data_IF_096924534762
#
_entry.id   IF_096924534762
#
_cell.length_a   1.000
_cell.length_b   1.000
_cell.length_c   1.000
_cell.angle_alpha   90.00
_cell.angle_beta   90.00
_cell.angle_gamma   90.00
#
_symmetry.space_group_name_H-M   'P 1'
#
loop_
_entity.id
_entity.type
_entity.pdbx_description
1 polymer ?
#
# COMPACT_ATOMS: atom_id res chain seq x y z
N UNK A 1 9.58 6.30 -16.02
CA UNK A 1 9.28 5.64 -15.02
C UNK A 1 7.09 5.66 -14.99
N UNK A 2 6.72 4.38 -15.11
CA UNK A 2 4.95 3.69 -15.21
C UNK A 2 5.01 3.65 -13.48
N UNK A 3 4.11 3.53 -13.00
CA UNK A 3 3.22 2.90 -12.00
C UNK A 3 2.05 2.57 -12.14
N UNK A 4 1.46 0.98 -11.73
CA UNK A 4 0.25 0.65 -12.06
C UNK A 4 0.06 0.23 -11.24
N UNK A 5 -1.16 0.37 -9.97
CA UNK A 5 -1.75 -0.14 -8.73
C UNK A 5 -2.70 -1.53 -9.39
N UNK A 6 -2.11 -2.53 -9.06
CA UNK A 6 -3.13 -3.54 -9.75
C UNK A 6 -3.95 -4.21 -8.75
N UNK A 7 -5.17 -3.71 -8.22
CA UNK A 7 -6.50 -4.19 -7.82
C UNK A 7 -6.84 -5.73 -7.58
N UNK A 8 -6.39 -6.24 -7.50
CA UNK A 8 -6.15 -7.58 -7.69
C UNK A 8 -7.79 -8.81 -6.82
N UNK A 9 -8.26 -7.72 -5.91
CA UNK A 9 -9.05 -8.04 -5.70
C UNK A 9 -10.17 -6.70 -4.70
N UNK A 10 -11.62 -6.63 -4.87
CA UNK A 10 -12.25 -6.06 -3.81
C UNK A 10 -12.30 -6.15 -2.49
N UNK A 11 -12.27 -7.41 -2.12
CA UNK A 11 -12.74 -8.14 -1.18
C UNK A 11 -11.86 -8.08 -0.18
N UNK A 12 -12.17 -8.07 1.24
CA UNK A 12 -11.46 -7.69 2.13
C UNK A 12 -11.57 -8.66 3.45
N UNK A 13 -10.52 -9.24 4.05
CA UNK A 13 -11.79 -10.49 5.47
C UNK A 13 -11.04 -9.17 6.91
N UNK A 14 -10.90 -7.59 6.88
CA UNK A 14 -10.78 -7.09 7.90
C UNK A 14 -11.93 -6.01 7.72
N UNK A 15 -12.87 -5.15 8.67
CA UNK A 15 -13.12 -3.97 8.40
C UNK A 15 -12.58 -2.64 9.17
N UNK A 16 -11.91 -2.53 8.89
CA UNK A 16 -10.99 -0.84 9.29
C UNK A 16 -11.98 0.10 9.44
N UNK A 17 -12.09 0.57 10.61
CA UNK A 17 -12.78 2.18 11.09
C UNK A 17 -12.61 2.93 9.84
N UNK A 18 -10.92 3.09 9.47
CA UNK A 18 -10.95 4.27 8.30
C UNK A 18 -10.89 3.60 7.11
N UNK A 19 -11.45 2.48 6.45
CA UNK A 19 -11.13 2.08 5.57
C UNK A 19 -11.70 3.13 4.49
N UNK A 20 -11.13 3.69 3.46
CA UNK A 20 -11.16 4.50 2.30
C UNK A 20 -11.71 4.23 1.43
N UNK A 21 -12.26 3.21 1.22
CA UNK A 21 -12.62 2.12 0.21
C UNK A 21 -13.64 1.82 0.75
N UNK A 22 -14.10 2.03 2.10
CA UNK A 22 -15.86 1.33 2.55
C UNK A 22 -15.63 0.07 3.09
N UNK A 23 -16.75 -0.50 3.73
CA UNK A 23 -16.83 -2.09 4.31
C UNK A 23 -17.99 -2.60 3.46
N UNK A 24 -18.77 -2.00 2.86
CA UNK A 24 -19.91 -2.47 2.21
C UNK A 24 -19.97 -2.95 0.39
N UNK A 25 -18.76 -3.34 -0.08
CA UNK A 25 -18.93 -3.29 -1.50
C UNK A 25 -18.77 -4.79 -1.98
N UNK A 26 -19.06 -5.12 -2.99
CA UNK A 26 -19.29 -6.77 -3.47
C UNK A 26 -17.84 -7.08 -3.70
N UNK A 27 -17.89 -8.06 -3.76
CA UNK A 27 -16.47 -9.01 -3.24
C UNK A 27 -16.21 -9.89 -5.18
N UNK A 28 -15.15 -8.65 -5.73
CA UNK A 28 -15.08 -8.93 -7.11
C UNK A 28 -13.42 -9.42 -6.62
N UNK A 29 -12.80 -10.28 -7.87
CA UNK A 29 -11.46 -11.22 -7.82
C UNK A 29 -11.06 -10.85 -9.50
N UNK A 30 -10.13 -10.43 -9.78
CA UNK A 30 -9.74 -10.70 -10.93
C UNK A 30 -9.48 -12.17 -11.07
N UNK A 31 -9.79 -12.12 -12.74
CA UNK A 31 -9.83 -13.58 -13.06
C UNK A 31 -8.46 -13.43 -14.30
N UNK A 32 -8.48 -14.61 -14.86
CA UNK A 32 -7.16 -14.61 -15.71
C UNK A 32 -7.05 -14.09 -17.10
N UNK A 33 -8.50 -14.02 -17.23
CA UNK A 33 -8.86 -13.06 -18.73
C UNK A 33 -8.77 -11.46 -18.33
N UNK A 34 -8.91 -10.63 -17.58
CA UNK A 34 -8.37 -9.90 -17.00
C UNK A 34 -6.98 -9.22 -16.52
N UNK A 35 -6.51 -10.00 -16.34
CA UNK A 35 -5.13 -10.33 -15.93
C UNK A 35 -4.50 -10.14 -17.00
N UNK A 36 -4.81 -11.09 -18.11
CA UNK A 36 -4.10 -11.33 -19.56
C UNK A 36 -4.29 -9.73 -20.04
N UNK A 37 -5.69 -9.33 -20.38
CA UNK A 37 -5.36 -7.82 -20.84
C UNK A 37 -5.02 -6.71 -19.69
N UNK A 38 -4.70 -6.72 -18.41
CA UNK A 38 -4.24 -5.61 -17.72
C UNK A 38 -2.43 -5.77 -18.19
N UNK A 39 -2.26 -7.21 -18.25
CA UNK A 39 -0.67 -7.39 -18.86
C UNK A 39 -0.52 -7.08 -20.08
N UNK A 40 -1.67 -7.12 -20.60
CA UNK A 40 -1.07 -6.25 -22.23
C UNK A 40 -1.47 -4.73 -22.35
N UNK A 41 -2.35 -4.36 -21.31
CA UNK A 41 -2.83 -2.86 -21.38
C UNK A 41 -0.74 -1.86 -20.43
N UNK A 42 -0.52 -2.80 -19.62
CA UNK A 42 0.70 -2.72 -19.08
C UNK A 42 2.00 -2.41 -20.21
N UNK A 43 2.05 -2.97 -20.90
CA UNK A 43 3.28 -3.23 -21.95
C UNK A 43 2.77 -2.40 -23.40
N UNK A 44 1.72 -1.96 -23.56
CA UNK A 44 1.21 -1.23 -24.84
C UNK A 44 1.48 0.39 -23.89
N UNK A 45 2.00 0.71 -22.78
CA UNK A 45 2.11 2.07 -22.18
C UNK A 45 3.98 2.45 -22.01
N UNK A 46 4.44 1.22 -21.87
CA UNK A 46 5.66 1.32 -21.61
C UNK A 46 6.45 0.87 -22.48
N UNK A 47 7.60 1.34 -22.47
CA UNK A 47 8.92 0.92 -23.24
C UNK A 47 9.81 0.12 -22.59
N UNK A 48 10.70 -0.96 -23.22
CA UNK A 48 11.40 -1.53 -22.72
C UNK A 48 12.43 -0.68 -21.68
N UNK A 49 13.17 0.10 -21.82
CA UNK A 49 13.93 0.82 -21.50
C UNK A 49 13.61 1.60 -20.27
N UNK A 50 11.76 1.57 -19.84
CA UNK A 50 11.30 2.53 -18.68
C UNK A 50 11.51 1.80 -17.39
N UNK A 51 12.07 1.86 -16.23
CA UNK A 51 11.32 1.43 -14.87
C UNK A 51 10.14 1.44 -15.06
N UNK A 52 9.36 0.61 -14.70
CA UNK A 52 7.70 -0.06 -14.43
C UNK A 52 7.43 -0.30 -13.21
N UNK A 53 7.08 -0.04 -12.51
CA UNK A 53 6.29 -0.78 -11.30
C UNK A 53 4.91 -0.73 -11.39
N UNK A 54 4.78 -2.20 -10.65
CA UNK A 54 3.77 -3.09 -10.26
C UNK A 54 2.90 -3.39 -8.93
N UNK A 55 2.81 -2.80 -8.73
CA UNK A 55 1.79 -2.06 -6.97
C UNK A 55 0.56 -3.49 -6.79
N UNK A 56 0.28 -4.39 -5.98
CA UNK A 56 -0.60 -4.89 -5.74
C UNK A 56 -1.53 -4.25 -4.84
N UNK A 57 -2.45 -4.14 -4.85
CA UNK A 57 -3.82 -3.71 -4.41
C UNK A 57 -4.96 -4.32 -3.89
N UNK A 58 -5.43 -3.48 -3.56
CA UNK A 58 -7.09 -4.72 -3.24
C UNK A 58 -7.78 -4.24 -1.94
N UNK A 59 -9.17 -4.91 -1.83
CA UNK A 59 -9.51 -4.69 -0.19
C UNK A 59 -8.20 -5.75 0.87
N UNK A 60 -7.68 -6.93 -0.05
CA UNK A 60 -6.66 -7.84 0.80
C UNK A 60 -5.92 -8.62 -0.52
N UNK A 61 -4.87 -7.63 -1.42
CA UNK A 61 -4.36 -8.42 -2.58
C UNK A 61 -4.25 -9.99 -2.06
N UNK A 62 -3.73 -11.01 -0.85
CA UNK A 62 -3.37 -12.20 -0.72
C UNK A 62 -4.50 -12.71 -0.39
N UNK A 63 -5.91 -12.19 -0.39
CA UNK A 63 -6.90 -13.10 -0.91
C UNK A 63 -7.27 -13.27 -2.49
N UNK A 64 -6.59 -12.68 -3.46
CA UNK A 64 -6.17 -13.51 -4.81
C UNK A 64 -4.57 -13.54 -4.91
N UNK A 65 -3.92 -14.43 -3.93
CA UNK A 65 -2.89 -14.47 -3.96
C UNK A 65 -2.18 -15.44 -5.42
N UNK A 66 -3.11 -16.41 -6.12
CA UNK A 66 -3.13 -16.68 -7.30
C UNK A 66 -3.32 -15.84 -8.35
N UNK A 67 -4.12 -14.31 -8.46
CA UNK A 67 -3.58 -13.70 -9.74
C UNK A 67 -2.31 -12.76 -9.59
N UNK A 68 -2.16 -12.45 -8.45
CA UNK A 68 -0.35 -11.64 -8.35
C UNK A 68 0.37 -12.75 -9.04
N UNK A 69 0.48 -13.79 -8.04
CA UNK A 69 1.26 -15.17 -9.19
C UNK A 69 1.42 -15.41 -10.58
N UNK A 70 0.01 -15.50 -11.03
CA UNK A 70 -0.15 -15.66 -12.62
C UNK A 70 0.78 -14.58 -13.20
N UNK A 71 0.34 -13.06 -12.55
CA UNK A 71 0.92 -11.71 -12.97
C UNK A 71 2.43 -11.76 -13.65
N UNK A 72 3.05 -12.21 -11.65
CA UNK A 72 4.63 -11.74 -11.83
C UNK A 72 5.07 -13.00 -12.36
N UNK A 73 5.05 -13.91 -12.60
CA UNK A 73 5.16 -15.19 -13.40
C UNK A 73 5.15 -14.57 -14.72
N UNK A 74 3.95 -14.40 -15.03
CA UNK A 74 3.76 -14.00 -16.46
C UNK A 74 4.92 -12.94 -17.70
N UNK A 75 4.47 -11.96 -16.42
CA UNK A 75 5.53 -10.90 -16.72
C UNK A 75 7.07 -11.33 -16.36
N UNK A 76 7.62 -11.77 -15.93
CA UNK A 76 9.24 -12.49 -15.75
C UNK A 76 9.37 -13.21 -17.05
N UNK A 77 8.75 -14.58 -17.01
CA UNK A 77 8.68 -15.20 -18.38
C UNK A 77 8.44 -15.04 -19.96
N UNK A 78 7.62 -13.87 -20.21
CA UNK A 78 6.86 -13.18 -21.54
C UNK A 78 7.49 -12.09 -21.79
N UNK A 79 7.86 -11.67 -20.64
CA UNK A 79 8.35 -9.84 -21.07
C UNK A 79 9.97 -9.60 -20.28
N UNK A 80 10.67 -10.40 -20.37
CA UNK A 80 12.18 -10.33 -19.85
C UNK A 80 12.74 -9.34 -20.33
N UNK A 81 12.70 -8.63 -21.41
CA UNK A 81 13.27 -7.33 -22.00
C UNK A 81 13.11 -6.11 -21.18
N UNK A 82 11.65 -6.10 -20.64
CA UNK A 82 11.29 -5.31 -19.56
C UNK A 82 11.42 -5.16 -17.97
N UNK A 83 11.68 -4.12 -17.46
CA UNK A 83 12.04 -3.25 -16.47
C UNK A 83 11.19 -3.53 -15.45
N UNK A 84 10.65 -4.66 -14.68
CA UNK A 84 9.61 -4.53 -13.33
C UNK A 84 9.97 -4.21 -12.47
N UNK A 85 9.52 -3.95 -11.26
CA UNK A 85 9.50 -3.83 -9.84
C UNK A 85 8.45 -3.77 -9.12
N UNK A 86 8.20 -5.15 -8.38
CA UNK A 86 7.00 -5.63 -7.79
C UNK A 86 7.15 -4.27 -6.33
N UNK A 87 5.60 -4.01 -5.98
CA UNK A 87 5.30 -3.83 -4.31
C UNK A 87 3.95 -4.60 -4.23
N UNK A 88 3.41 -4.82 -2.87
CA UNK A 88 2.15 -4.97 -1.96
C UNK A 88 2.50 -3.76 -0.92
N UNK A 89 0.71 -3.61 -0.47
CA UNK A 89 0.55 -3.56 0.44
C UNK A 89 -0.27 -4.10 1.09
N UNK A 90 -0.19 -4.82 1.93
CA UNK A 90 -1.04 -6.34 2.68
C UNK A 90 -1.73 -5.74 4.10
N UNK A 91 -2.79 -5.78 4.79
CA UNK A 91 -3.13 -6.27 6.15
C UNK A 91 -2.31 -7.16 7.08
N UNK A 92 -1.54 -7.54 6.43
CA UNK A 92 -0.51 -8.76 7.31
C UNK A 92 -1.39 -10.04 7.82
N UNK A 93 -2.46 -10.63 8.06
CA UNK A 93 -3.49 -11.31 8.48
C UNK A 93 -3.18 -12.79 7.82
N UNK A 94 -2.67 -12.56 6.42
CA UNK A 94 -2.53 -13.88 5.67
C UNK A 94 -0.83 -14.17 5.50
N UNK A 95 -0.22 -14.90 5.79
CA UNK A 95 1.32 -15.37 5.37
C UNK A 95 1.29 -16.87 5.35
N UNK A 96 1.29 -17.31 4.75
CA UNK A 96 1.81 -18.85 4.42
C UNK A 96 3.21 -19.12 4.10
N UNK A 97 3.91 -20.05 4.26
CA UNK A 97 5.63 -20.05 4.25
C UNK A 97 5.95 -19.84 2.35
N UNK A 98 4.19 -20.15 1.43
CA UNK A 98 4.69 -20.05 0.12
C UNK A 98 4.65 -18.57 -0.17
N UNK A 99 3.58 -18.19 0.45
CA UNK A 99 3.36 -16.09 -0.09
C UNK A 99 4.54 -15.85 0.26
N UNK A 100 5.30 -16.18 1.91
CA UNK A 100 6.62 -15.25 2.29
C UNK A 100 7.49 -15.33 1.36
N UNK A 101 7.98 -16.74 0.61
CA UNK A 101 8.85 -17.11 0.19
C UNK A 101 8.88 -16.49 -1.45
N UNK A 102 7.52 -16.37 -1.66
CA UNK A 102 7.12 -15.57 -3.10
C UNK A 102 7.44 -14.10 -2.85
N UNK A 103 7.11 -13.57 -1.58
CA UNK A 103 6.92 -11.71 -2.10
C UNK A 103 8.57 -11.46 -1.68
N UNK A 104 9.26 -12.37 -0.79
CA UNK A 104 10.83 -11.80 -0.39
C UNK A 104 11.85 -12.30 -1.91
N UNK A 105 11.42 -13.27 -2.55
CA UNK A 105 12.09 -13.12 -3.57
C UNK A 105 11.49 -12.35 -4.72
N UNK A 106 10.46 -11.88 -5.09
CA UNK A 106 9.75 -11.19 -6.07
C UNK A 106 9.84 -9.74 -5.79
N UNK A 107 9.37 -9.32 -5.17
CA UNK A 107 9.18 -7.74 -4.35
C UNK A 107 10.20 -6.98 -3.67
N UNK A 108 10.58 -6.64 -5.30
CA UNK A 108 12.28 -5.39 -5.01
C UNK A 108 11.27 -3.89 -4.78
N UNK A 109 10.62 -3.24 -4.56
CA UNK A 109 9.82 -1.73 -4.89
C UNK A 109 9.32 -1.62 -3.25
N UNK A 110 8.28 -2.25 -2.95
CA UNK A 110 7.71 -2.31 -1.55
C UNK A 110 7.17 -3.70 -1.10
N UNK A 111 7.30 -3.69 0.18
CA UNK A 111 6.96 -5.07 0.92
C UNK A 111 6.20 -4.08 1.92
N UNK A 112 5.19 -3.48 1.93
CA UNK A 112 4.29 -2.85 3.26
C UNK A 112 3.73 -3.69 3.21
N UNK A 113 3.53 -3.39 5.48
CA UNK A 113 2.37 -4.13 5.83
C UNK A 113 1.82 -3.37 6.78
N UNK A 114 0.27 -2.68 6.90
CA UNK A 114 -0.62 -1.96 7.59
C UNK A 114 -0.19 -2.50 8.76
N UNK A 115 0.04 -1.62 10.17
CA UNK A 115 -0.08 -1.82 11.27
C UNK A 115 0.62 -0.47 12.09
N UNK A 116 -0.67 0.11 12.86
CA UNK A 116 -0.62 1.16 13.15
C UNK A 116 0.05 1.36 14.87
N UNK A 117 1.36 0.04 14.83
CA UNK A 117 2.18 0.55 16.17
C UNK A 117 2.04 -0.10 17.01
N UNK A 118 1.20 0.58 18.54
CA UNK A 118 1.04 -0.36 19.24
C UNK A 118 -0.11 -1.30 18.80
N UNK A 119 -0.32 -1.97 20.09
CA UNK A 119 -1.54 -3.64 20.04
C UNK A 119 -2.68 -2.18 20.01
N UNK A 120 -2.76 -1.24 21.02
CA UNK A 120 -4.38 -0.52 21.68
C UNK A 120 -4.42 0.46 20.12
N UNK A 121 -3.68 0.73 19.59
CA UNK A 121 -4.14 1.66 18.21
C UNK A 121 -4.08 1.08 17.44
N UNK A 122 -3.70 0.08 17.22
CA UNK A 122 -3.97 -1.01 15.59
C UNK A 122 -4.95 -2.05 16.02
N UNK A 123 -5.80 -2.12 17.43
CA UNK A 123 -7.04 -2.56 17.64
C UNK A 123 -8.03 -2.01 17.72
N UNK A 124 -7.82 -0.96 17.81
CA UNK A 124 -8.66 0.68 18.08
C UNK A 124 -9.57 0.55 16.89
N UNK A 125 -8.89 0.05 15.54
CA UNK A 125 -9.43 0.58 14.48
C UNK A 125 -9.37 -0.91 13.33
N UNK A 126 -8.19 -1.33 13.16
CA UNK A 126 -8.08 -2.55 12.39
C UNK A 126 -8.66 -4.11 13.35
N UNK A 127 -9.32 -4.75 12.35
CA UNK A 127 -10.57 -5.75 13.09
C UNK A 127 -10.42 -6.75 11.81
N UNK A 128 -10.90 -8.14 11.88
CA UNK A 128 -11.54 -8.71 11.50
C UNK A 128 -12.84 -8.35 11.61
N UNK A 129 -13.66 -8.78 10.07
CA UNK A 129 -14.99 -9.08 10.28
C UNK A 129 -16.00 -9.35 10.94
N UNK A 130 -15.76 -10.24 11.86
CA UNK A 130 -16.17 -10.77 12.87
C UNK A 130 -16.29 -9.97 14.19
N UNK A 131 -14.97 -8.67 14.10
CA UNK A 131 -14.87 -7.91 15.48
C UNK A 131 -13.28 -8.28 16.27
N UNK A 132 -12.60 -9.40 15.93
CA UNK A 132 -11.24 -10.19 16.52
C UNK A 132 -9.78 -8.79 15.81
N UNK A 133 -9.37 -8.57 17.06
CA UNK A 133 -8.23 -8.18 16.99
C UNK A 133 -6.95 -8.60 15.66
N UNK A 134 -6.70 -7.59 15.48
CA UNK A 134 -5.40 -8.70 14.24
C UNK A 134 -3.39 -7.87 14.34
N UNK A 135 -3.44 -7.14 15.39
CA UNK A 135 -2.57 -7.16 15.59
C UNK A 135 -1.07 -7.93 15.95
N UNK A 136 -1.16 -9.34 16.17
CA UNK A 136 -0.44 -10.18 16.28
C UNK A 136 -0.35 -10.75 14.92
N UNK A 137 -0.85 -11.07 14.03
CA UNK A 137 -0.96 -11.55 12.65
C UNK A 137 -0.22 -10.58 11.62
N UNK A 138 -0.49 -9.29 12.04
CA UNK A 138 0.24 -8.39 10.83
C UNK A 138 1.80 -8.18 11.47
N UNK A 139 1.83 -7.87 13.00
CA UNK A 139 3.34 -8.45 13.38
C UNK A 139 3.72 -9.20 13.34
N UNK A 140 3.52 -10.46 12.83
CA UNK A 140 4.44 -11.70 12.92
C UNK A 140 4.68 -11.52 11.52
N UNK A 141 3.65 -11.58 10.38
CA UNK A 141 3.91 -11.16 9.19
C UNK A 141 5.06 -10.46 8.77
N UNK A 142 5.16 -9.23 9.34
CA UNK A 142 6.00 -7.93 9.13
C UNK A 142 7.29 -8.33 9.41
N UNK A 143 7.39 -9.70 11.04
CA UNK A 143 8.72 -9.27 11.54
C UNK A 143 9.23 -10.45 10.40
N UNK A 144 8.25 -12.01 9.91
CA UNK A 144 8.90 -12.64 9.13
C UNK A 144 9.23 -12.03 7.71
N UNK A 145 8.85 -11.04 7.32
CA UNK A 145 9.20 -10.74 6.20
C UNK A 145 10.46 -10.07 6.47
N UNK A 146 10.50 -9.43 7.51
CA UNK A 146 11.88 -8.56 8.04
C UNK A 146 13.24 -9.33 7.88
N UNK A 147 12.78 -10.27 8.72
CA UNK A 147 14.03 -11.73 8.68
C UNK A 147 14.82 -12.39 7.39
N UNK A 148 13.23 -12.70 6.45
CA UNK A 148 13.63 -13.07 5.11
C UNK A 148 13.94 -12.17 3.81
N UNK A 149 14.13 -11.29 4.41
CA UNK A 149 14.37 -9.65 3.48
C UNK A 149 15.61 -10.41 2.53
N UNK A 150 15.08 -10.32 1.31
CA UNK A 150 16.45 -10.32 0.23
C UNK A 150 16.68 -9.08 -0.91
N UNK A 151 15.46 -8.43 -1.24
CA UNK A 151 15.31 -7.61 -1.78
C UNK A 151 15.15 -5.95 -1.85
N UNK A 152 14.04 -5.78 -0.66
CA UNK A 152 14.19 -4.73 -0.28
C UNK A 152 13.59 -4.69 1.40
N UNK A 153 13.71 -3.43 1.74
CA UNK A 153 13.29 -3.28 3.37
C UNK A 153 12.16 -3.05 3.35
N UNK A 154 11.43 -3.78 4.55
CA UNK A 154 10.11 -3.73 4.91
C UNK A 154 9.45 -2.68 5.20
N UNK A 155 8.30 -2.19 4.71
CA UNK A 155 7.89 -0.68 5.21
C UNK A 155 5.90 -1.04 5.91
N UNK A 156 6.32 -0.47 6.92
CA UNK A 156 5.14 -0.24 8.12
C UNK A 156 4.21 1.10 7.72
N UNK A 157 3.05 0.41 7.49
CA UNK A 157 2.06 1.73 6.83
C UNK A 157 1.14 1.92 8.27
N UNK A 158 1.11 3.34 8.63
CA UNK A 158 0.13 3.63 9.84
C UNK A 158 -0.77 4.37 9.19
N UNK A 159 -1.89 4.17 9.67
CA UNK A 159 -3.28 4.95 9.50
C UNK A 159 -3.22 5.73 10.92
N UNK A 160 -3.29 7.47 10.95
CA UNK A 160 -3.20 8.00 12.03
C UNK A 160 -4.70 9.05 11.97
N UNK A 161 -5.54 8.71 12.99
CA UNK A 161 -7.06 9.54 13.33
C UNK A 161 -6.75 10.02 14.26
N UNK A 162 -7.65 10.56 14.91
CA UNK A 162 -7.98 11.02 16.50
C UNK A 162 -7.69 10.31 17.64
N UNK A 163 -8.39 9.40 17.40
CA UNK A 163 -8.54 8.03 18.24
C UNK A 163 -7.20 7.35 18.42
N UNK A 164 -6.08 7.61 17.72
CA UNK A 164 -4.83 6.29 17.75
C UNK A 164 -3.74 7.25 18.01
N UNK A 165 -4.00 8.84 17.86
CA UNK A 165 -3.05 10.03 17.76
C UNK A 165 -1.90 10.10 18.98
N UNK A 166 -2.15 9.61 20.11
CA UNK A 166 -1.53 9.80 21.46
C UNK A 166 -0.78 8.76 21.71
N UNK A 167 -0.88 7.62 20.26
CA UNK A 167 -0.23 5.96 20.68
C UNK A 167 1.11 6.41 19.58
N UNK A 168 1.08 7.31 19.13
CA UNK A 168 1.38 7.64 17.88
C UNK A 168 3.40 7.23 17.98
N UNK A 169 3.90 8.17 18.68
CA UNK A 169 5.25 8.49 18.95
C UNK A 169 5.45 6.84 19.94
N UNK A 170 4.75 6.17 20.58
CA UNK A 170 4.93 4.80 20.94
C UNK A 170 5.07 3.99 20.49
N UNK A 171 4.15 3.99 19.55
CA UNK A 171 4.19 2.39 18.09
C UNK A 171 4.90 2.59 17.11
N UNK A 172 5.34 4.29 16.77
CA UNK A 172 6.68 3.99 16.26
C UNK A 172 7.76 3.76 16.74
N UNK A 173 8.46 3.85 17.90
CA UNK A 173 9.23 4.01 18.61
C UNK A 173 9.24 1.68 19.09
N UNK A 174 8.44 1.45 19.45
CA UNK A 174 8.17 -0.01 19.54
C UNK A 174 8.83 -0.65 17.98
N UNK A 175 8.45 -0.28 16.62
CA UNK A 175 8.64 -0.37 15.62
C UNK A 175 9.95 -0.15 15.36
N UNK A 176 10.78 0.66 15.54
CA UNK A 176 12.15 1.01 15.34
C UNK A 176 12.54 0.23 16.28
N UNK A 177 12.53 -0.12 17.64
CA UNK A 177 13.01 -1.50 18.48
C UNK A 177 12.89 -2.38 18.07
N UNK A 178 11.99 -3.14 17.49
CA UNK A 178 11.78 -3.95 16.31
C UNK A 178 12.86 -4.22 15.12
N UNK A 179 13.51 -3.52 14.85
CA UNK A 179 13.91 -3.06 13.97
C UNK A 179 13.67 -2.64 12.17
N UNK A 180 12.52 -2.28 12.25
CA UNK A 180 11.42 -1.39 11.54
C UNK A 180 12.34 -0.32 10.44
N UNK A 181 13.03 -0.11 9.59
CA UNK A 181 13.78 0.88 9.50
C UNK A 181 12.85 1.63 8.00
N UNK A 182 11.97 1.54 7.98
CA UNK A 182 11.00 2.57 7.06
C UNK A 182 9.66 2.39 7.83
N UNK A 183 9.16 3.52 8.08
CA UNK A 183 7.71 4.24 8.93
C UNK A 183 7.41 4.44 8.40
N UNK A 184 5.58 4.64 8.00
CA UNK A 184 4.97 5.43 6.90
C UNK A 184 3.61 6.10 7.79
N UNK A 185 3.78 7.02 8.66
CA UNK A 185 2.26 7.61 9.44
C UNK A 185 1.60 8.04 8.46
N UNK A 186 0.20 8.14 8.41
CA UNK A 186 -0.55 8.99 7.45
C UNK A 186 -1.31 9.16 7.96
N UNK A 187 -1.67 10.74 7.61
CA UNK A 187 -2.90 10.95 8.77
C UNK A 187 -4.21 10.83 7.82
N UNK A 188 -4.86 10.50 8.36
CA UNK A 188 -6.39 9.90 7.45
C UNK A 188 -7.18 11.80 7.33
N UNK A 189 -7.24 12.62 6.51
CA UNK A 189 -7.35 14.23 7.10
C UNK A 189 -8.45 14.18 6.54
N UNK A 190 -9.67 12.78 6.25
CA UNK A 190 -11.05 12.48 5.54
C UNK A 190 -11.87 11.85 6.92
N UNK A 191 -11.54 12.07 7.66
CA UNK A 191 -11.93 11.70 9.24
C UNK A 191 -12.49 12.93 9.82
N UNK A 192 -13.54 13.00 10.31
CA UNK A 192 -14.71 14.35 10.96
C UNK A 192 -14.59 14.46 12.29
N UNK A 193 -13.40 13.41 12.84
CA UNK A 193 -13.63 13.50 14.22
C UNK A 193 -12.30 14.47 14.95
N UNK A 194 -11.69 14.68 13.82
CA UNK A 194 -10.21 15.97 13.80
C UNK A 194 -10.96 17.15 14.53
N UNK A 195 -10.24 17.26 15.66
CA UNK A 195 -10.33 19.01 16.62
C UNK A 195 -8.80 19.66 16.16
N UNK A 196 -9.48 20.62 16.29
CA UNK A 196 -8.13 21.99 16.37
C UNK A 196 -6.62 21.85 17.22
N UNK A 197 -7.41 21.34 18.24
CA UNK A 197 -6.81 20.79 19.25
C UNK A 197 -5.76 19.64 18.90
N UNK A 198 -5.72 18.77 18.43
CA UNK A 198 -5.15 17.56 17.87
C UNK A 198 -3.81 17.93 17.03
N UNK A 199 -3.96 18.89 16.19
CA UNK A 199 -2.74 19.22 15.77
C UNK A 199 -1.67 19.41 16.93
N UNK A 200 -1.78 20.37 17.74
CA UNK A 200 -0.89 20.15 18.58
C UNK A 200 -0.03 19.30 19.21
N UNK A 201 -1.22 18.25 19.19
CA UNK A 201 -0.73 16.91 19.75
C UNK A 201 0.45 15.94 18.77
N UNK A 202 -0.43 16.25 17.50
CA UNK A 202 0.37 15.69 16.44
C UNK A 202 2.01 16.16 16.55
N UNK A 203 1.75 17.40 16.58
CA UNK A 203 2.97 18.31 16.61
C UNK A 203 4.46 17.07 18.03
N UNK A 204 3.76 17.23 18.79
CA UNK A 204 4.50 16.96 20.36
C UNK A 204 4.54 15.32 20.19
N UNK A 205 4.14 14.84 19.64
CA UNK A 205 4.19 13.39 19.10
C UNK A 205 5.37 12.88 18.24
N UNK A 206 5.33 13.97 16.78
CA UNK A 206 6.65 13.40 15.91
C UNK A 206 7.70 14.50 16.47
N UNK A 207 7.87 15.43 17.47
CA UNK A 207 8.52 15.83 18.44
C UNK A 207 9.67 14.49 19.48
N UNK A 208 8.36 13.79 19.53
CA UNK A 208 9.09 12.80 20.31
C UNK A 208 9.95 11.98 19.86
N UNK A 209 9.52 11.12 18.65
CA UNK A 209 10.07 10.30 17.91
C UNK A 209 11.45 11.04 16.80
N UNK A 210 11.46 12.39 16.49
CA UNK A 210 12.62 13.12 16.02
C UNK A 210 13.36 13.33 17.63
N UNK A 211 13.39 13.36 18.22
CA UNK A 211 14.04 12.95 19.72
C UNK A 211 14.91 12.13 20.26
N UNK A 212 13.74 10.82 20.10
CA UNK A 212 14.16 9.51 19.61
C UNK A 212 14.90 9.40 18.93
N UNK A 213 15.15 9.55 17.62
CA UNK A 213 15.76 9.10 16.60
C UNK A 213 17.45 9.74 16.65
N UNK A 214 17.33 11.13 16.91
CA UNK A 214 18.66 11.54 17.52
C UNK A 214 19.37 11.13 18.49
N UNK A 215 18.50 10.83 20.13
CA UNK A 215 18.96 10.43 20.86
C UNK A 215 20.04 8.88 20.58
N UNK A 216 19.29 8.50 19.91
CA UNK A 216 19.71 6.86 18.96
C UNK A 216 20.62 6.51 18.09
N UNK A 217 20.75 8.20 17.51
CA UNK A 217 21.91 8.26 16.15
C UNK A 217 21.08 6.97 15.54
N UNK A 218 19.77 7.20 15.13
CA UNK A 218 19.15 6.24 14.02
C UNK A 218 18.74 7.56 12.82
N UNK A 219 18.79 8.90 12.89
CA UNK A 219 18.51 9.17 12.20
C UNK A 219 18.48 9.57 10.85
N UNK A 220 19.67 8.73 10.59
CA UNK A 220 20.10 8.99 9.24
C UNK A 220 19.71 7.29 9.13
N UNK A 221 19.58 6.46 9.96
CA UNK A 221 19.16 5.14 9.45
C UNK A 221 17.78 4.89 9.28
N UNK A 222 16.87 5.29 9.83
CA UNK A 222 15.17 5.17 9.97
C UNK A 222 14.88 6.63 9.05
N UNK A 223 13.70 5.74 8.41
CA UNK A 223 12.97 6.81 7.54
C UNK A 223 11.66 7.03 8.21
N UNK A 224 10.96 8.12 9.11
CA UNK A 224 9.54 8.28 9.52
C UNK A 224 8.96 9.25 8.74
N UNK A 225 8.14 9.06 7.73
CA UNK A 225 7.63 9.71 6.75
C UNK A 225 7.30 11.03 7.02
N UNK A 226 7.12 11.31 8.26
CA UNK A 226 6.52 12.87 9.01
C UNK A 226 7.75 13.36 9.69
N UNK A 227 8.93 12.79 9.86
CA UNK A 227 9.77 13.37 10.57
C UNK A 227 11.17 13.46 10.18
N UNK A 228 11.77 12.56 8.58
CA UNK A 228 12.92 12.52 8.29
C UNK A 228 12.53 12.28 6.87
N UNK A 229 11.66 12.27 6.66
CA UNK A 229 12.01 12.16 4.71
C UNK A 229 12.09 13.06 3.97
N UNK A 230 13.49 13.22 3.20
CA UNK A 230 13.53 14.08 2.67
C UNK A 230 12.91 14.10 1.02
N UNK A 231 12.22 12.93 0.85
CA UNK A 231 11.67 12.54 -0.44
C UNK A 231 10.70 13.11 -0.92
N UNK A 232 10.94 14.73 -0.76
CA UNK A 232 9.27 15.35 -1.32
C UNK A 232 9.09 15.69 -2.53
N UNK A 233 8.04 15.09 -2.76
CA UNK A 233 7.44 15.01 -4.34
C UNK A 233 7.31 16.25 -4.84
N UNK A 234 7.76 17.09 -5.25
CA UNK A 234 7.52 18.36 -5.86
C UNK A 234 6.73 18.35 -7.00
N UNK A 235 5.66 18.78 -7.57
CA UNK A 235 5.47 18.69 -8.95
C UNK A 235 3.44 18.40 -8.74
N UNK A 236 3.13 18.11 -10.02
CA UNK A 236 1.80 18.00 -10.61
C UNK A 236 1.56 16.21 -10.53
N UNK A 237 -0.19 15.67 -10.12
CA UNK A 237 -0.11 14.61 -9.81
C UNK A 237 0.12 13.83 -11.63
N UNK A 238 0.55 12.64 -11.61
CA UNK A 238 0.79 12.01 -12.48
C UNK A 238 -0.50 11.08 -12.45
N UNK A 239 -1.63 11.34 -11.83
CA UNK A 239 -2.70 10.59 -12.33
C UNK A 239 -3.26 10.30 -13.59
N UNK A 240 -3.38 9.58 -14.32
CA UNK A 240 -3.89 8.79 -15.59
C UNK A 240 -2.99 9.20 -16.20
N UNK A 241 -1.44 9.81 -16.06
CA UNK A 241 -0.47 9.91 -17.35
C UNK A 241 0.29 8.64 -16.91
N UNK A 242 1.22 8.71 -16.26
CA UNK A 242 2.27 7.87 -15.69
C UNK A 242 1.25 6.62 -14.74
N UNK A 243 0.64 7.31 -13.51
CA UNK A 243 0.12 6.59 -12.59
C UNK A 243 -1.45 5.65 -12.92
N UNK A 244 -1.24 4.76 -12.75
CA UNK A 244 -3.08 3.83 -13.36
C UNK A 244 -3.70 2.83 -11.95
N UNK A 245 -4.65 3.17 -11.70
CA UNK A 245 -5.21 2.26 -10.94
C UNK A 245 -6.02 1.28 -11.77
N UNK A 246 -5.85 -0.44 -11.39
CA UNK A 246 -6.31 -0.70 -12.17
C UNK A 246 -7.41 -1.70 -11.70
N UNK A 247 -8.67 -1.90 -11.84
CA UNK A 247 -9.44 -3.00 -11.11
C UNK A 247 -9.66 -4.16 -11.17
N UNK A 248 -10.45 -5.13 -10.03
CA UNK A 248 -10.76 -6.43 -10.55
C UNK A 248 -11.36 -6.84 -11.42
N UNK A 249 -11.94 -5.62 -12.46
CA UNK A 249 -12.90 -5.78 -13.35
C UNK A 249 -12.72 -5.62 -14.77
N UNK A 250 -11.12 -4.74 -14.26
CA UNK A 250 -10.24 -4.03 -15.57
C UNK A 250 -10.70 -2.63 -15.65
N UNK A 251 -11.68 -2.04 -15.00
CA UNK A 251 -11.82 -0.40 -15.00
C UNK A 251 -10.31 0.01 -14.52
N UNK A 252 -9.92 1.47 -15.30
CA UNK A 252 -8.93 2.31 -14.92
C UNK A 252 -9.08 3.64 -14.32
N UNK A 253 -8.45 3.82 -13.34
CA UNK A 253 -8.51 5.04 -12.64
C UNK A 253 -7.25 5.95 -12.51
N UNK A 254 -6.98 7.10 -12.15
CA UNK A 254 -6.55 7.87 -11.85
C UNK A 254 -5.42 7.48 -10.47
N UNK A 255 -5.97 6.99 -9.46
CA UNK A 255 -5.75 7.17 -7.85
C UNK A 255 -6.62 6.12 -7.85
N UNK A 256 -6.32 6.02 -6.46
CA UNK A 256 -6.93 4.81 -5.45
C UNK A 256 -8.29 5.28 -4.26
N UNK A 257 -8.11 6.89 -4.28
CA UNK A 257 -9.32 7.47 -4.08
C UNK A 257 -10.22 7.64 -5.27
N UNK A 258 -10.24 7.86 -6.84
CA UNK A 258 -10.80 7.50 -7.65
C UNK A 258 -11.49 6.20 -7.93
N UNK A 259 -11.26 4.98 -7.36
CA UNK A 259 -11.67 3.88 -7.92
C UNK A 259 -13.23 3.68 -7.20
N UNK A 260 -14.11 3.38 -8.14
CA UNK A 260 -15.15 3.24 -7.71
C UNK A 260 -16.40 4.34 -8.10
N UNK A 261 -15.55 5.20 -8.30
CA UNK A 261 -16.41 6.62 -8.91
C UNK A 261 -16.41 6.61 -10.60
N UNK A 262 -17.20 6.46 -11.13
CA UNK A 262 -17.76 6.18 -12.24
C UNK A 262 -17.40 7.55 -13.22
N UNK A 263 -17.59 8.90 -12.54
CA UNK A 263 -17.47 10.28 -13.17
C UNK A 263 -15.69 10.09 -13.22
N UNK A 264 -14.92 9.18 -12.41
CA UNK A 264 -13.59 9.28 -12.27
C UNK A 264 -12.77 8.15 -12.96
N UNK A 265 -13.79 7.25 -13.85
CA UNK A 265 -13.31 6.05 -14.84
C UNK A 265 -12.38 6.79 -15.84
N UNK A 266 -11.51 6.29 -16.15
CA UNK A 266 -10.52 6.87 -17.36
C UNK A 266 -11.01 5.68 -18.68
N UNK A 267 -11.67 4.47 -18.40
CA UNK A 267 -11.44 3.30 -19.75
C UNK A 267 -11.52 2.23 -18.86
N UNK A 268 -11.08 1.43 -19.85
CA UNK A 268 -10.96 -0.12 -19.09
C UNK A 268 -9.85 -0.75 -19.99
N UNK A 269 -9.41 -1.98 -19.54
CA UNK A 269 -8.29 -2.59 -19.77
C UNK A 269 -8.69 -3.19 -21.39
N UNK A 270 -10.17 -3.54 -21.44
CA UNK A 270 -10.56 -4.22 -22.74
C UNK A 270 -10.64 -3.10 -24.09
N UNK A 271 -11.13 -2.02 -23.65
CA UNK A 271 -11.17 -0.68 -24.55
C UNK A 271 -10.20 0.09 -24.75
N UNK A 272 -9.23 0.40 -23.87
CA UNK A 272 -8.36 1.60 -23.57
C UNK A 272 -8.92 2.82 -22.72
N UNK A 273 -8.10 3.75 -23.00
CA UNK A 273 -8.72 5.09 -22.38
C UNK A 273 -9.28 5.72 -23.07
N UNK A 274 -10.14 6.64 -22.55
CA UNK A 274 -10.22 7.57 -22.46
C UNK A 274 -9.85 9.29 -22.72
N UNK A 275 -9.10 9.50 -23.54
CA UNK A 275 -8.06 10.36 -24.32
C UNK A 275 -8.35 11.73 -23.82
N UNK A 276 -10.18 11.59 -23.78
CA UNK A 276 -10.52 13.88 -23.58
C UNK A 276 -10.31 13.39 -21.98
N UNK A 277 -10.54 11.88 -21.16
CA UNK A 277 -10.71 12.23 -19.66
C UNK A 277 -9.28 12.28 -18.70
N UNK A 278 -8.27 12.43 -19.88
CA UNK A 278 -6.64 12.02 -19.39
C UNK A 278 -6.13 13.61 -19.40
N UNK A 279 -6.93 14.65 -20.19
CA UNK A 279 -6.90 15.98 -20.48
C UNK A 279 -6.82 16.93 -19.30
N UNK A 280 -8.00 16.21 -18.10
CA UNK A 280 -8.18 16.70 -17.20
C UNK A 280 -7.44 17.05 -15.79
N UNK A 281 -6.60 16.16 -15.90
CA UNK A 281 -5.36 15.95 -14.78
C UNK A 281 -4.38 16.03 -14.97
#
# INVERSE_FOLDING_TARGET
MYAFAIWVTTKCNMRCSYCYEGNDKDSHFMDKKTADETIKFVIEKINKSDMTIIDFHGGEPLLNFPAIKYIVDKLHNEYRDYKFSFGITTNGTICTPEILEFLSHNFGYSLTVSLDGTKKAHEANRKLSNGRGTYYEALRTAMALLTDKQRCDVRIRMTVVPNNIRELAKGVIELIEKGFKIIIPVIDYFDKNWKQSDIEIIYQELDKIKKYLIKKNKFSEVVVSMVNDKNKILGKCNGGMTSFHITPDGDIYPCAYAVGNSNEKMGDVFQGIDQKKVDVY
#
